data_IF_653169519175
#
_entry.id   IF_653169519175
#
_cell.length_a   1.000
_cell.length_b   1.000
_cell.length_c   1.000
_cell.angle_alpha   90.00
_cell.angle_beta   90.00
_cell.angle_gamma   90.00
#
_symmetry.space_group_name_H-M   'P 1'
#
loop_
_entity.id
_entity.type
_entity.pdbx_description
1 polymer ?
#
# COMPACT_ATOMS: atom_id res chain seq x y z
N UNK A 1 5.14 -10.91 -26.69
CA UNK A 1 4.47 -12.22 -26.76
C UNK A 1 4.07 -12.08 -25.14
N UNK A 2 2.51 -11.43 -25.02
CA UNK A 2 2.46 -12.12 -23.41
C UNK A 2 1.93 -13.62 -23.18
N UNK A 3 2.88 -13.87 -22.20
CA UNK A 3 2.76 -15.09 -21.12
C UNK A 3 1.49 -15.72 -21.35
N UNK A 4 1.10 -17.24 -22.25
CA UNK A 4 -0.13 -18.02 -21.60
C UNK A 4 -0.03 -19.17 -20.67
N UNK A 5 0.83 -19.03 -19.77
CA UNK A 5 0.53 -19.55 -18.76
C UNK A 5 1.06 -18.44 -17.11
N UNK A 6 0.88 -19.20 -15.84
CA UNK A 6 0.49 -18.27 -14.70
C UNK A 6 1.93 -18.90 -14.17
N UNK A 7 2.49 -17.83 -13.57
CA UNK A 7 3.80 -18.45 -12.56
C UNK A 7 3.79 -19.70 -11.80
N UNK A 8 4.40 -20.57 -12.21
CA UNK A 8 4.55 -21.84 -11.41
C UNK A 8 4.73 -21.68 -10.02
N UNK A 9 3.85 -22.60 -9.49
CA UNK A 9 3.41 -22.62 -7.55
C UNK A 9 4.58 -22.71 -6.29
N UNK A 10 5.89 -23.22 -7.74
CA UNK A 10 7.19 -23.05 -6.77
C UNK A 10 7.79 -21.86 -6.06
N UNK A 11 7.24 -20.81 -6.85
CA UNK A 11 7.17 -19.41 -6.47
C UNK A 11 6.98 -18.92 -5.18
N UNK A 12 5.67 -19.36 -5.00
CA UNK A 12 4.89 -18.90 -3.75
C UNK A 12 5.27 -19.41 -2.25
N UNK A 13 5.98 -20.59 -2.89
CA UNK A 13 6.33 -21.37 -1.50
C UNK A 13 8.12 -21.10 -1.40
N UNK A 14 9.00 -20.74 -2.00
CA UNK A 14 10.22 -20.35 -1.79
C UNK A 14 11.14 -19.30 -0.84
N UNK A 15 11.57 -19.54 -0.11
CA UNK A 15 11.74 -18.36 0.91
C UNK A 15 12.76 -17.45 0.68
N UNK A 16 13.62 -18.04 -0.62
CA UNK A 16 14.96 -16.95 -0.82
C UNK A 16 13.65 -16.10 -1.64
N UNK A 17 13.01 -16.61 -2.43
CA UNK A 17 12.26 -15.54 -3.43
C UNK A 17 11.34 -15.07 -2.64
N UNK A 18 10.78 -15.18 -1.21
CA UNK A 18 10.01 -14.12 -0.98
C UNK A 18 10.99 -13.21 0.03
N UNK A 19 12.22 -13.59 0.72
CA UNK A 19 13.11 -12.51 0.78
C UNK A 19 13.66 -11.44 -0.03
N UNK A 20 14.07 -11.60 -1.49
CA UNK A 20 14.30 -11.02 -2.12
C UNK A 20 13.14 -10.03 -3.01
N UNK A 21 11.92 -11.07 -2.86
CA UNK A 21 10.63 -9.58 -3.43
C UNK A 21 10.37 -8.99 -1.82
N UNK A 22 10.19 -9.14 -0.98
CA UNK A 22 10.33 -8.27 0.11
C UNK A 22 11.77 -7.45 0.56
N UNK A 23 12.34 -7.49 -0.06
CA UNK A 23 13.65 -6.36 -0.13
C UNK A 23 13.61 -5.62 -1.14
N UNK A 24 13.11 -5.98 -1.98
CA UNK A 24 13.50 -5.24 -3.50
C UNK A 24 12.20 -4.36 -3.51
N UNK A 25 10.97 -5.03 -3.57
CA UNK A 25 9.57 -4.45 -3.29
C UNK A 25 9.29 -3.47 -2.62
N UNK A 26 9.75 -3.60 -1.09
CA UNK A 26 9.58 -2.51 0.10
C UNK A 26 10.74 -1.44 -0.82
N UNK A 27 11.25 -1.18 -1.28
CA UNK A 27 12.95 -0.35 -1.08
C UNK A 27 12.32 0.22 -2.24
N UNK A 28 11.95 -0.18 -3.89
CA UNK A 28 12.35 0.40 -5.22
C UNK A 28 10.74 1.30 -5.36
N UNK A 29 9.68 0.64 -4.96
CA UNK A 29 8.59 1.68 -5.07
C UNK A 29 8.12 2.10 -4.07
N UNK A 30 7.11 2.97 -4.63
CA UNK A 30 6.17 4.28 -3.98
C UNK A 30 5.16 3.30 -3.50
N UNK A 31 4.72 3.62 -1.62
CA UNK A 31 3.82 2.68 -0.81
C UNK A 31 3.04 3.81 -0.84
N UNK A 32 1.68 3.40 -0.49
CA UNK A 32 0.43 4.39 0.20
C UNK A 32 0.80 4.31 1.52
N UNK A 33 1.36 5.54 2.20
CA UNK A 33 1.27 5.64 3.74
C UNK A 33 -0.10 5.03 4.80
N UNK A 34 -0.60 7.00 4.34
CA UNK A 34 -1.74 7.39 4.97
C UNK A 34 -2.55 8.43 4.18
N UNK A 35 -3.43 8.78 4.53
CA UNK A 35 -4.13 9.96 3.47
C UNK A 35 -4.09 10.93 4.52
N UNK A 36 -4.19 11.79 3.82
CA UNK A 36 -2.94 13.28 4.40
C UNK A 36 -4.48 13.98 5.56
N UNK A 37 -5.48 13.87 5.56
CA UNK A 37 -6.40 13.87 6.11
C UNK A 37 -6.31 13.51 7.55
N UNK A 38 -5.15 12.28 7.81
CA UNK A 38 -5.22 11.58 9.12
C UNK A 38 -4.15 12.37 10.51
N UNK A 39 -3.60 13.38 9.36
CA UNK A 39 -2.63 14.02 10.17
C UNK A 39 -2.88 15.40 10.10
N UNK A 40 -2.45 16.02 11.32
CA UNK A 40 -3.42 17.70 11.12
C UNK A 40 -1.69 18.70 10.73
N UNK A 41 -2.02 19.85 10.62
CA UNK A 41 -0.59 20.65 10.53
C UNK A 41 -0.20 20.68 11.66
N UNK A 42 1.26 20.77 12.14
CA UNK A 42 1.79 20.75 13.22
C UNK A 42 1.69 19.37 14.25
N UNK A 43 1.56 17.97 13.89
CA UNK A 43 1.40 17.19 14.17
C UNK A 43 2.58 16.12 13.53
N UNK A 44 2.28 14.90 14.89
CA UNK A 44 3.70 13.93 14.43
C UNK A 44 2.68 12.71 14.94
N UNK A 45 3.08 11.73 13.77
CA UNK A 45 2.02 10.57 13.59
C UNK A 45 3.36 9.17 13.72
N UNK A 46 3.44 8.12 14.49
CA UNK A 46 3.73 7.22 14.21
C UNK A 46 3.01 6.03 13.18
N UNK A 47 3.63 5.69 12.26
CA UNK A 47 2.90 4.71 11.68
C UNK A 47 3.34 3.37 11.35
N UNK A 48 3.57 2.22 11.61
CA UNK A 48 4.05 1.08 10.81
C UNK A 48 4.18 0.88 9.12
N UNK A 49 5.43 0.48 8.93
CA UNK A 49 5.20 -0.04 7.36
C UNK A 49 6.12 -1.31 7.17
N UNK A 50 4.96 -2.57 6.76
CA UNK A 50 5.79 -3.27 7.28
C UNK A 50 6.72 -4.08 8.52
N UNK A 51 7.65 -3.95 8.41
CA UNK A 51 8.59 -4.23 9.67
C UNK A 51 9.17 -2.82 10.71
N UNK A 52 9.01 -1.44 9.86
CA UNK A 52 9.48 -0.17 10.20
C UNK A 52 8.53 0.64 11.07
N UNK A 53 9.06 1.15 11.56
CA UNK A 53 8.82 2.61 12.13
C UNK A 53 8.61 3.57 11.87
N UNK A 54 7.85 4.14 11.50
CA UNK A 54 8.07 5.85 10.58
C UNK A 54 7.74 6.84 11.76
N UNK A 55 7.84 7.78 11.29
CA UNK A 55 7.28 9.30 11.90
C UNK A 55 7.23 10.27 10.87
N UNK A 56 5.76 10.49 10.74
CA UNK A 56 5.30 11.52 9.92
C UNK A 56 4.75 12.85 10.43
N UNK A 57 6.04 13.48 10.13
CA UNK A 57 5.83 14.58 10.56
C UNK A 57 5.17 16.02 9.74
N UNK A 58 4.30 16.96 10.17
CA UNK A 58 3.46 17.84 9.02
C UNK A 58 3.87 18.99 9.72
N UNK A 59 4.10 20.00 9.32
CA UNK A 59 4.74 21.37 9.78
C UNK A 59 2.92 22.24 9.81
N UNK A 60 3.71 23.31 10.36
CA UNK A 60 2.36 24.38 10.69
C UNK A 60 2.21 24.56 8.72
N UNK A 61 3.22 25.05 8.05
CA UNK A 61 3.31 25.61 6.90
C UNK A 61 2.68 24.39 5.73
N UNK A 62 2.10 22.94 6.71
CA UNK A 62 1.61 22.00 5.71
C UNK A 62 2.72 20.90 4.86
N UNK A 63 3.96 21.19 4.75
CA UNK A 63 4.88 20.52 4.39
C UNK A 63 5.03 18.81 5.35
N UNK A 64 5.16 18.15 4.48
CA UNK A 64 4.88 16.84 4.80
C UNK A 64 6.59 16.33 5.08
N UNK A 65 7.30 15.28 6.38
CA UNK A 65 8.57 14.53 6.13
C UNK A 65 8.32 13.59 6.67
N UNK A 66 8.58 12.52 6.33
CA UNK A 66 8.94 11.27 7.02
C UNK A 66 9.87 10.36 7.15
N UNK A 67 9.96 10.16 8.28
CA UNK A 67 11.84 9.37 8.92
C UNK A 67 11.33 8.12 9.36
N UNK A 68 12.63 7.99 9.57
CA UNK A 68 12.73 6.16 10.39
C UNK A 68 12.59 6.72 12.14
N UNK A 69 11.67 6.19 12.54
CA UNK A 69 11.37 6.28 14.23
C UNK A 69 12.67 5.77 14.74
N UNK A 70 13.82 6.49 14.83
CA UNK A 70 14.85 6.14 15.47
C UNK A 70 15.83 7.42 15.67
N UNK A 71 16.31 7.68 16.85
CA UNK A 71 16.79 8.27 17.34
C UNK A 71 18.80 7.77 17.19
N UNK A 72 19.10 8.61 16.30
CA UNK A 72 20.57 8.72 15.77
C UNK A 72 21.63 8.77 16.70
N UNK A 73 21.05 8.82 17.93
CA UNK A 73 22.05 8.69 19.30
C UNK A 73 22.46 6.79 19.57
N UNK A 74 21.36 6.27 19.83
CA UNK A 74 21.37 5.05 20.46
C UNK A 74 20.23 4.20 19.95
N UNK A 75 19.51 4.86 18.92
CA UNK A 75 18.63 3.49 18.24
C UNK A 75 17.15 3.61 18.86
N UNK A 76 16.75 4.30 19.37
CA UNK A 76 15.78 5.27 20.66
C UNK A 76 14.61 5.28 19.69
N UNK A 77 13.42 4.23 20.03
CA UNK A 77 12.15 5.30 19.19
C UNK A 77 12.03 6.77 19.65
N UNK A 78 11.58 7.07 18.58
CA UNK A 78 11.18 9.29 19.35
C UNK A 78 9.61 8.97 19.97
N UNK A 79 8.80 8.35 19.12
CA UNK A 79 7.47 7.95 19.34
C UNK A 79 7.28 7.25 19.38
N UNK A 80 7.10 6.97 20.73
CA UNK A 80 6.24 5.41 21.67
C UNK A 80 4.72 5.08 21.39
N UNK A 81 4.38 4.21 20.98
CA UNK A 81 2.60 3.51 20.84
C UNK A 81 1.98 4.21 22.31
N UNK A 82 0.72 4.77 21.93
CA UNK A 82 0.24 5.49 22.84
C UNK A 82 0.64 6.65 23.76
N UNK A 83 1.85 7.15 23.60
CA UNK A 83 2.23 8.59 23.70
C UNK A 83 1.46 9.76 22.66
N UNK A 84 0.64 10.11 23.44
CA UNK A 84 -0.30 11.51 22.92
C UNK A 84 1.52 12.50 22.60
N UNK A 85 2.07 13.15 21.48
CA UNK A 85 2.71 14.21 21.47
C UNK A 85 1.84 15.22 21.44
N UNK A 86 2.63 15.79 22.54
CA UNK A 86 1.65 17.11 22.40
C UNK A 86 1.90 18.02 20.76
N UNK A 87 1.51 18.44 19.84
CA UNK A 87 1.90 19.12 18.74
C UNK A 87 2.92 20.18 18.78
N UNK A 88 4.01 19.81 18.92
CA UNK A 88 5.55 20.43 19.33
C UNK A 88 6.17 20.95 18.13
N UNK A 89 6.70 22.16 17.82
CA UNK A 89 8.26 22.18 16.79
C UNK A 89 9.15 21.25 17.24
N UNK A 90 9.02 20.26 17.68
CA UNK A 90 10.31 19.33 18.04
C UNK A 90 9.65 18.07 18.39
N UNK A 91 10.69 17.37 18.07
CA UNK A 91 10.85 15.52 18.40
C UNK A 91 11.26 15.66 19.24
N UNK A 92 11.48 14.97 20.45
CA UNK A 92 11.84 14.71 21.45
C UNK A 92 12.01 12.94 21.41
N UNK A 93 13.39 12.82 21.86
CA UNK A 93 13.91 11.68 21.92
C UNK A 93 14.25 11.23 23.65
N UNK A 94 12.98 10.02 24.08
CA UNK A 94 12.45 9.69 25.34
C UNK A 94 14.19 9.25 26.52
N UNK A 95 14.78 8.92 25.75
CA UNK A 95 15.79 8.10 26.30
C UNK A 95 16.91 9.02 27.00
N UNK A 96 17.42 10.30 26.26
CA UNK A 96 18.09 10.91 26.49
C UNK A 96 18.15 12.55 26.49
N UNK A 97 16.82 13.11 26.32
CA UNK A 97 16.54 14.23 25.70
C UNK A 97 17.37 15.10 24.21
N UNK A 98 17.99 14.12 23.68
CA UNK A 98 17.61 14.71 22.07
C UNK A 98 16.78 15.29 21.49
N UNK A 99 16.66 16.62 21.31
CA UNK A 99 15.53 17.30 20.54
C UNK A 99 15.41 17.49 18.93
N UNK A 100 14.63 17.31 18.29
CA UNK A 100 14.99 17.34 16.63
C UNK A 100 13.84 18.22 16.27
N UNK A 101 14.60 19.27 15.17
CA UNK A 101 12.97 20.21 14.65
C UNK A 101 12.51 19.36 14.09
N UNK A 102 11.06 19.74 13.46
CA UNK A 102 9.88 18.99 12.11
C UNK A 102 10.32 18.63 10.95
N UNK A 103 11.95 19.08 11.09
CA UNK A 103 12.61 18.70 9.67
C UNK A 103 13.87 17.61 9.76
N UNK A 104 13.99 17.45 11.41
CA UNK A 104 14.43 16.10 11.99
C UNK A 104 16.37 16.45 11.81
N UNK A 105 16.30 18.00 11.84
CA UNK A 105 17.77 18.43 12.47
C UNK A 105 17.67 18.64 14.12
N UNK A 106 19.34 18.04 14.34
CA UNK A 106 19.19 18.55 15.87
C UNK A 106 19.17 19.72 16.51
N UNK A 107 18.62 19.68 17.50
CA UNK A 107 18.36 21.59 18.20
C UNK A 107 19.47 21.48 19.48
N UNK A 108 19.21 20.63 20.20
CA UNK A 108 19.64 20.09 21.71
C UNK A 108 19.56 18.77 21.80
N UNK A 109 20.76 19.02 22.95
CA UNK A 109 21.22 17.82 23.42
C UNK A 109 21.64 18.47 24.65
N UNK A 110 21.06 17.17 25.58
CA UNK A 110 21.57 17.41 27.21
C UNK A 110 23.09 17.17 27.39
N UNK A 111 23.72 17.52 28.31
CA UNK A 111 25.23 17.92 28.69
C UNK A 111 26.04 17.24 27.72
N UNK A 112 26.31 18.12 26.75
CA UNK A 112 26.68 18.90 25.95
C UNK A 112 28.03 18.93 25.71
N UNK A 113 28.48 19.43 27.14
CA UNK A 113 29.95 19.13 26.95
C UNK A 113 30.58 17.92 28.36
N UNK A 114 30.00 17.30 28.60
CA UNK A 114 30.66 15.67 28.58
C UNK A 114 30.67 14.38 27.83
N UNK A 115 30.67 14.63 26.36
CA UNK A 115 30.77 14.25 25.42
C UNK A 115 32.36 14.63 24.94
N UNK A 116 33.26 13.20 24.97
CA UNK A 116 34.51 13.53 24.85
C UNK A 116 34.86 14.10 23.50
N UNK A 117 34.08 13.40 22.52
CA UNK A 117 34.67 14.08 21.02
C UNK A 117 33.58 15.74 20.99
N UNK A 118 33.62 16.62 19.97
CA UNK A 118 32.95 18.31 20.33
C UNK A 118 31.76 17.34 19.68
N UNK A 119 30.66 17.63 19.74
CA UNK A 119 29.18 17.33 18.83
C UNK A 119 28.96 18.51 18.70
N UNK A 120 28.62 18.65 17.18
CA UNK A 120 27.78 19.59 16.47
C UNK A 120 26.69 19.08 16.12
N UNK A 121 25.60 20.40 16.19
CA UNK A 121 24.30 19.96 15.94
C UNK A 121 23.60 19.28 14.29
N UNK A 122 24.74 20.50 13.80
CA UNK A 122 24.41 20.15 12.58
C UNK A 122 24.67 19.30 11.50
N UNK A 123 25.35 18.22 12.46
CA UNK A 123 26.02 17.30 11.79
C UNK A 123 25.08 15.68 12.22
N UNK A 124 24.17 15.95 12.69
CA UNK A 124 22.97 14.89 13.49
C UNK A 124 21.30 15.28 12.96
N UNK A 125 20.96 14.19 12.12
CA UNK A 125 19.34 14.37 11.63
C UNK A 125 18.93 13.19 11.91
N UNK A 126 17.94 13.24 11.96
CA UNK A 126 16.25 11.96 11.73
C UNK A 126 16.96 11.27 10.02
N UNK A 127 16.63 10.51 9.91
CA UNK A 127 17.22 9.16 9.14
C UNK A 127 15.68 9.67 8.38
N UNK A 128 15.72 10.63 6.97
CA UNK A 128 14.61 10.91 5.93
C UNK A 128 14.15 9.12 5.18
N UNK A 129 12.81 9.26 5.28
CA UNK A 129 12.09 8.67 4.02
C UNK A 129 11.91 9.21 2.92
N UNK A 130 12.19 9.23 1.69
CA UNK A 130 11.26 9.88 0.56
C UNK A 130 9.68 9.80 0.78
N UNK A 131 8.93 11.20 0.53
CA UNK A 131 8.07 11.42 0.79
C UNK A 131 7.27 12.37 -0.47
N UNK A 132 6.09 12.12 -1.11
CA UNK A 132 5.20 12.85 -1.49
C UNK A 132 4.33 12.79 -1.11
N UNK A 133 3.16 13.63 -1.21
CA UNK A 133 1.91 14.27 -1.64
C UNK A 133 1.53 14.09 -3.14
N UNK A 134 0.29 13.08 -3.44
CA UNK A 134 0.01 12.90 -4.81
C UNK A 134 -1.41 12.09 -4.01
N UNK A 135 -2.84 12.73 -5.15
CA UNK A 135 -3.98 12.79 -4.66
C UNK A 135 -4.52 13.20 -3.17
N UNK A 136 -5.17 12.14 -2.53
CA UNK A 136 -5.74 12.16 -1.07
C UNK A 136 -4.53 11.46 0.20
N UNK A 137 -3.36 10.94 -0.54
CA UNK A 137 -2.30 9.92 -0.20
C UNK A 137 -1.13 11.04 0.03
N UNK A 138 -0.42 10.32 1.15
CA UNK A 138 1.09 10.64 1.44
C UNK A 138 1.87 9.38 0.93
N UNK A 139 3.12 9.18 0.02
CA UNK A 139 3.05 7.95 -0.50
C UNK A 139 4.57 8.21 0.29
N UNK A 140 5.64 6.82 0.17
CA UNK A 140 6.69 6.69 0.55
C UNK A 140 7.85 5.95 -0.27
N UNK A 141 8.57 6.01 -0.45
CA UNK A 141 9.40 5.06 -0.90
C UNK A 141 11.17 5.17 -0.13
N UNK A 142 11.81 4.03 0.01
CA UNK A 142 13.14 3.98 0.86
C UNK A 142 14.40 3.91 -0.14
N UNK A 143 14.51 4.05 -2.11
CA UNK A 143 15.21 3.77 -2.44
C UNK A 143 15.87 5.23 -2.67
N UNK A 144 17.42 5.03 -2.74
CA UNK A 144 18.03 6.46 -3.15
C UNK A 144 18.11 6.98 -4.08
N UNK A 145 17.15 6.33 -5.34
CA UNK A 145 17.00 7.10 -6.36
C UNK A 145 15.15 6.29 -6.70
N UNK A 146 14.65 7.04 -6.23
CA UNK A 146 13.31 6.13 -5.94
C UNK A 146 12.87 6.27 -7.99
N UNK A 147 11.83 5.40 -8.47
CA UNK A 147 11.17 6.18 -9.78
C UNK A 147 9.89 7.42 -9.62
N UNK A 148 9.47 7.72 -10.80
CA UNK A 148 8.58 8.68 -11.04
C UNK A 148 7.66 7.93 -10.22
N UNK A 149 6.82 8.43 -9.18
CA UNK A 149 5.77 8.54 -8.76
C UNK A 149 4.27 8.22 -9.85
N UNK A 150 4.54 9.64 -10.25
CA UNK A 150 3.64 9.51 -11.48
C UNK A 150 3.22 8.49 -12.52
N UNK A 151 4.50 7.60 -12.61
CA UNK A 151 4.64 6.63 -13.91
C UNK A 151 4.01 5.67 -12.93
N UNK A 152 4.57 5.51 -11.52
CA UNK A 152 3.83 3.94 -11.08
C UNK A 152 2.53 4.42 -11.03
N UNK A 153 1.85 5.44 -10.81
CA UNK A 153 0.54 5.57 -10.51
C UNK A 153 -0.04 6.16 -11.99
N UNK A 154 0.32 6.00 -13.35
CA UNK A 154 -0.04 7.04 -14.25
C UNK A 154 -1.33 7.14 -15.37
N UNK A 155 -2.27 5.31 -14.57
CA UNK A 155 -3.15 5.53 -15.04
C UNK A 155 -4.39 6.25 -13.96
N UNK A 156 -4.00 6.15 -12.87
CA UNK A 156 -4.95 6.77 -11.43
C UNK A 156 -5.29 8.48 -12.21
N UNK A 157 -3.95 8.95 -12.49
CA UNK A 157 -4.39 10.71 -12.92
C UNK A 157 -4.84 11.01 -14.49
N UNK A 158 -3.99 9.82 -15.37
CA UNK A 158 -4.90 10.11 -16.73
C UNK A 158 -6.40 9.34 -16.91
N UNK A 159 -6.50 8.41 -15.87
CA UNK A 159 -8.43 7.97 -15.76
C UNK A 159 -9.12 8.53 -15.40
N UNK A 160 -8.86 9.05 -14.05
CA UNK A 160 -9.76 9.53 -12.56
C UNK A 160 -9.02 10.65 -12.18
N UNK A 161 -8.48 11.52 -12.75
CA UNK A 161 -7.71 13.07 -12.23
C UNK A 161 -8.47 13.43 -11.13
N UNK A 162 -10.01 13.67 -11.73
CA UNK A 162 -11.00 14.74 -11.04
C UNK A 162 -10.92 13.44 -9.50
N UNK A 163 -11.68 12.42 -9.82
CA UNK A 163 -11.65 11.85 -8.54
C UNK A 163 -11.09 11.46 -7.94
N UNK A 164 -9.85 11.68 -8.62
CA UNK A 164 -8.14 11.40 -6.97
C UNK A 164 -8.10 12.79 -6.57
N UNK A 165 -7.97 13.86 -6.82
CA UNK A 165 -7.71 14.89 -6.68
C UNK A 165 -8.96 15.69 -5.81
N UNK A 166 -9.98 14.96 -4.90
CA UNK A 166 -11.17 15.12 -3.98
C UNK A 166 -10.72 14.78 -2.78
N UNK A 167 -11.35 16.13 -2.14
CA UNK A 167 -11.30 15.59 -0.80
C UNK A 167 -11.83 14.38 0.14
N UNK A 168 -10.94 13.59 0.37
CA UNK A 168 -11.56 12.29 1.23
C UNK A 168 -11.22 12.66 2.64
N UNK A 169 -12.27 12.26 3.30
CA UNK A 169 -12.11 11.84 4.83
C UNK A 169 -12.28 10.12 5.24
N UNK A 170 -11.84 9.38 5.83
CA UNK A 170 -11.50 8.33 6.07
C UNK A 170 -12.45 8.02 6.86
N UNK A 171 -13.72 7.08 6.70
CA UNK A 171 -14.45 6.53 8.08
C UNK A 171 -14.39 5.36 8.44
N UNK A 172 -13.90 4.35 7.95
CA UNK A 172 -13.02 3.03 8.33
C UNK A 172 -11.45 2.64 7.48
N UNK A 173 -11.22 2.08 8.71
CA UNK A 173 -10.07 1.31 8.50
C UNK A 173 -10.04 -0.13 9.10
N UNK A 174 -9.52 -0.91 8.39
CA UNK A 174 -9.56 -2.28 9.35
C UNK A 174 -8.34 -2.88 8.89
N UNK A 175 -7.80 -3.95 9.59
CA UNK A 175 -7.18 -5.01 8.99
C UNK A 175 -6.97 -6.27 9.31
N UNK A 176 -6.57 -7.76 8.50
CA UNK A 176 -6.40 -8.92 8.54
C UNK A 176 -5.61 -9.76 8.28
N UNK A 177 -5.25 -10.78 8.92
CA UNK A 177 -4.05 -12.10 8.33
C UNK A 177 -4.64 -13.00 7.56
N UNK A 178 -4.47 -12.85 6.69
CA UNK A 178 -5.02 -14.02 5.34
C UNK A 178 -3.85 -15.25 5.16
N UNK A 179 -3.96 -16.20 5.96
CA UNK A 179 -2.77 -17.50 5.80
C UNK A 179 -2.22 -17.92 4.33
N UNK A 180 -2.33 -17.22 3.60
CA UNK A 180 -1.57 -17.19 2.60
C UNK A 180 -0.19 -16.43 2.15
N UNK A 181 0.31 -16.73 0.80
CA UNK A 181 1.63 -15.83 0.03
C UNK A 181 0.83 -14.33 -0.72
N UNK A 182 1.09 -13.30 -0.41
CA UNK A 182 0.78 -12.13 -0.32
C UNK A 182 0.34 -12.44 -1.83
N UNK A 183 1.34 -12.95 -2.94
CA UNK A 183 1.00 -12.59 -4.21
C UNK A 183 -0.34 -13.79 -4.69
N UNK A 184 -0.61 -14.75 -3.93
CA UNK A 184 -2.21 -14.78 -4.24
C UNK A 184 -3.47 -14.17 -3.68
N UNK A 185 -3.29 -13.34 -2.95
CA UNK A 185 -4.39 -12.29 -2.58
C UNK A 185 -4.19 -11.34 -3.28
N UNK A 186 -2.89 -10.96 -3.74
CA UNK A 186 -2.62 -9.86 -4.89
C UNK A 186 -3.68 -10.44 -6.64
N UNK A 187 -3.00 -11.30 -6.48
CA UNK A 187 -3.59 -12.08 -7.80
C UNK A 187 -5.18 -12.19 -8.01
N UNK A 188 -5.74 -12.38 -6.82
CA UNK A 188 -7.30 -12.64 -6.22
C UNK A 188 -8.21 -11.58 -6.48
N UNK A 189 -7.40 -10.53 -6.65
CA UNK A 189 -8.08 -8.72 -6.27
C UNK A 189 -7.46 -8.43 -7.97
N UNK A 190 -6.96 -8.72 -8.74
CA UNK A 190 -6.78 -9.15 -10.47
C UNK A 190 -7.41 -9.86 -11.19
N UNK A 191 -7.71 -10.81 -10.83
CA UNK A 191 -8.67 -11.75 -11.09
C UNK A 191 -10.67 -11.33 -11.53
N UNK A 192 -10.71 -10.94 -12.61
CA UNK A 192 -11.77 -10.75 -13.26
C UNK A 192 -12.96 -11.88 -13.03
N UNK A 193 -12.57 -12.92 -13.55
CA UNK A 193 -13.03 -13.79 -13.97
C UNK A 193 -13.84 -14.56 -12.96
N UNK A 194 -13.41 -14.50 -11.61
CA UNK A 194 -14.14 -15.32 -10.47
C UNK A 194 -15.13 -14.02 -9.78
N UNK A 195 -15.50 -13.11 -10.05
CA UNK A 195 -16.33 -11.96 -9.35
C UNK A 195 -17.82 -12.17 -9.71
N UNK A 196 -18.22 -12.87 -11.12
CA UNK A 196 -19.89 -13.53 -11.13
C UNK A 196 -20.15 -14.27 -10.53
N UNK A 197 -18.99 -15.12 -10.56
CA UNK A 197 -19.26 -16.64 -9.31
C UNK A 197 -19.43 -16.64 -8.00
N UNK A 198 -18.16 -15.96 -7.34
CA UNK A 198 -17.86 -15.48 -6.36
C UNK A 198 -18.35 -14.76 -4.93
N UNK A 199 -18.70 -13.40 -5.79
CA UNK A 199 -18.97 -12.19 -5.78
C UNK A 199 -20.51 -12.04 -6.14
N UNK A 200 -21.23 -13.25 -6.78
CA UNK A 200 -22.56 -13.45 -7.05
C UNK A 200 -23.96 -12.13 -6.74
N UNK A 201 -23.39 -12.50 -5.14
CA UNK A 201 -24.63 -11.79 -4.30
C UNK A 201 -24.19 -9.99 -3.73
N UNK A 202 -23.13 -10.20 -3.75
CA UNK A 202 -22.12 -8.96 -3.53
C UNK A 202 -21.83 -8.42 -4.38
N UNK A 203 -20.33 -8.05 -4.88
CA UNK A 203 -19.97 -6.72 -5.31
C UNK A 203 -20.73 -7.24 -7.21
N UNK A 204 -20.92 -8.19 -7.76
CA UNK A 204 -21.12 -8.27 -9.17
C UNK A 204 -22.65 -7.94 -9.10
N UNK A 205 -23.37 -8.13 -8.62
CA UNK A 205 -24.96 -6.97 -8.32
C UNK A 205 -24.60 -5.23 -8.64
N UNK A 206 -23.45 -5.02 -8.73
CA UNK A 206 -23.21 -3.72 -8.80
C UNK A 206 -23.25 -3.32 -10.18
N UNK A 207 -22.15 -4.30 -10.89
CA UNK A 207 -21.66 -4.56 -11.92
C UNK A 207 -22.63 -4.86 -13.69
N UNK A 208 -22.21 -3.97 -14.46
CA UNK A 208 -22.96 -4.43 -15.34
C UNK A 208 -22.70 -5.01 -16.37
N UNK A 209 -23.10 -5.48 -17.54
CA UNK A 209 -22.40 -6.40 -18.34
C UNK A 209 -20.77 -7.13 -18.46
N UNK A 210 -20.00 -8.28 -18.26
CA UNK A 210 -18.94 -8.55 -18.15
C UNK A 210 -18.36 -8.19 -19.81
N UNK A 211 -18.88 -8.10 -20.72
CA UNK A 211 -18.88 -7.78 -22.63
C UNK A 211 -19.00 -6.57 -22.71
N UNK A 212 -18.50 -5.38 -21.55
CA UNK A 212 -18.17 -3.88 -21.61
C UNK A 212 -17.49 -3.81 -20.35
N UNK A 213 -16.64 -4.37 -19.93
CA UNK A 213 -15.56 -4.55 -19.36
C UNK A 213 -14.58 -3.96 -20.22
N UNK A 214 -13.34 -3.06 -19.87
CA UNK A 214 -12.26 -2.15 -20.48
C UNK A 214 -11.37 -2.23 -19.84
N UNK A 215 -9.82 -2.46 -19.98
CA UNK A 215 -8.59 -2.97 -19.43
C UNK A 215 -7.46 -2.06 -20.05
N UNK A 216 -7.09 -1.52 -19.23
CA UNK A 216 -5.81 -0.66 -19.72
C UNK A 216 -4.31 -0.94 -18.84
N UNK A 217 -3.45 -0.56 -19.33
CA UNK A 217 -2.29 -1.43 -18.60
C UNK A 217 -1.02 -0.58 -18.82
N UNK A 218 -0.07 -0.26 -18.05
CA UNK A 218 1.13 0.55 -18.05
C UNK A 218 2.60 -0.06 -17.75
N UNK A 219 3.36 0.56 -17.34
CA UNK A 219 4.84 -0.29 -16.78
C UNK A 219 4.42 -0.39 -15.48
N UNK A 220 3.77 -0.16 -14.44
CA UNK A 220 3.62 -0.12 -13.21
C UNK A 220 2.31 -0.21 -12.85
N UNK A 221 1.19 0.06 -13.17
CA UNK A 221 0.02 -0.61 -13.33
C UNK A 221 -1.09 -1.05 -14.42
N UNK A 222 -2.21 -1.66 -13.90
CA UNK A 222 -3.03 -2.20 -14.54
C UNK A 222 -4.38 -1.04 -14.28
N UNK A 223 -5.34 -0.87 -14.81
CA UNK A 223 -6.87 -0.43 -14.15
C UNK A 223 -7.96 -1.96 -15.61
N UNK A 224 -9.03 -1.89 -14.17
CA UNK A 224 -10.18 -2.63 -14.94
C UNK A 224 -10.64 -1.67 -14.71
N UNK A 225 -11.85 -1.26 -15.80
CA UNK A 225 -13.02 -0.13 -15.80
C UNK A 225 -14.54 -1.07 -15.76
N UNK A 226 -14.95 -1.21 -15.03
CA UNK A 226 -16.51 -2.08 -15.05
C UNK A 226 -17.93 -1.15 -14.76
N UNK A 227 -18.37 -1.14 -15.98
CA UNK A 227 -19.46 -0.57 -15.60
C UNK A 227 -20.91 -0.71 -14.60
N UNK A 228 -21.20 0.63 -14.07
CA UNK A 228 -22.20 -0.30 -13.16
C UNK A 228 -22.95 -0.75 -13.75
N UNK A 229 -24.16 -1.15 -12.56
CA UNK A 229 -25.74 -1.50 -13.01
C UNK A 229 -26.82 0.02 -12.67
N UNK A 230 -25.72 0.81 -11.49
CA UNK A 230 -26.45 2.60 -12.04
C UNK A 230 -25.38 2.99 -13.21
N UNK A 231 -26.03 4.51 -12.99
CA UNK A 231 -24.78 5.26 -13.98
C UNK A 231 -23.67 5.05 -13.20
N UNK A 232 -22.76 5.01 -14.65
CA UNK A 232 -21.27 5.29 -14.91
C UNK A 232 -20.53 4.17 -14.34
N UNK A 233 -19.18 4.05 -14.02
CA UNK A 233 -18.23 3.08 -13.61
C UNK A 233 -17.40 3.04 -12.76
N UNK A 234 -17.38 2.04 -11.83
CA UNK A 234 -15.93 1.34 -11.46
C UNK A 234 -14.62 1.47 -11.92
N UNK A 235 -13.62 1.83 -11.20
CA UNK A 235 -12.33 1.66 -11.30
C UNK A 235 -11.62 1.18 -10.43
N UNK A 236 -11.11 -0.18 -10.70
CA UNK A 236 -10.39 -0.76 -10.03
C UNK A 236 -8.46 -1.21 -11.00
N UNK A 237 -7.63 -0.40 -9.85
CA UNK A 237 -6.54 -0.21 -10.34
C UNK A 237 -5.77 -1.45 -9.51
N UNK A 238 -4.74 -1.93 -9.86
CA UNK A 238 -3.50 -3.06 -9.17
C UNK A 238 -2.41 -1.96 -9.62
N UNK A 239 -1.78 -1.97 -8.19
CA UNK A 239 -0.58 -0.63 -8.31
C UNK A 239 0.25 -1.44 -7.80
N UNK A 240 1.82 -1.64 -8.62
CA UNK A 240 3.31 -2.73 -7.87
C UNK A 240 3.53 -1.89 -6.63
N UNK A 241 4.09 -2.48 -5.72
CA UNK A 241 3.99 -3.97 -5.95
C UNK A 241 2.63 -4.90 -5.29
N UNK A 242 2.02 -4.08 -4.45
CA UNK A 242 1.24 -4.86 -3.92
C UNK A 242 0.25 -4.21 -2.89
N UNK A 243 -0.29 -3.06 -3.99
CA UNK A 243 -1.65 -1.89 -3.75
C UNK A 243 -2.63 -2.34 -5.04
N UNK A 244 -3.80 -2.00 -3.85
CA UNK A 244 -4.69 -2.18 -5.42
C UNK A 244 -5.94 -0.74 -4.63
N UNK A 245 -6.28 -0.07 -5.66
CA UNK A 245 -7.04 1.64 -5.21
C UNK A 245 -8.37 1.32 -6.34
N UNK A 246 -9.38 1.31 -5.74
CA UNK A 246 -10.86 1.19 -6.36
C UNK A 246 -11.41 2.57 -6.19
N UNK A 247 -11.65 3.18 -7.33
CA UNK A 247 -12.27 4.39 -7.68
C UNK A 247 -13.98 3.90 -7.90
N UNK A 248 -14.89 4.37 -7.01
CA UNK A 248 -16.14 4.32 -7.12
C UNK A 248 -16.60 6.06 -6.83
N UNK A 249 -17.03 6.76 -8.01
CA UNK A 249 -17.43 8.32 -8.55
C UNK A 249 -18.51 8.27 -7.74
N UNK A 250 -19.43 7.75 -7.48
CA UNK A 250 -20.58 7.66 -6.37
C UNK A 250 -20.37 7.73 -5.02
N UNK A 251 -19.56 6.65 -4.65
CA UNK A 251 -18.99 6.20 -3.30
C UNK A 251 -17.52 7.19 -2.29
N UNK A 252 -16.89 6.44 -2.90
CA UNK A 252 -15.19 7.09 -2.64
C UNK A 252 -14.20 6.06 -2.97
N UNK A 253 -13.53 6.10 -1.90
CA UNK A 253 -11.58 5.52 -2.38
C UNK A 253 -11.52 4.38 -1.81
N UNK A 254 -11.33 3.21 -2.16
CA UNK A 254 -11.03 1.87 -1.32
C UNK A 254 -9.80 1.82 -1.63
N UNK A 255 -8.50 1.41 -0.56
CA UNK A 255 -7.23 1.62 -0.81
C UNK A 255 -6.67 0.07 0.10
N UNK A 256 -6.77 -0.90 -0.54
CA UNK A 256 -6.12 -2.30 0.07
C UNK A 256 -4.57 -2.24 -0.07
N UNK A 257 -4.33 -2.79 0.43
CA UNK A 257 -2.35 -3.73 0.70
C UNK A 257 -2.56 -4.71 1.14
N UNK A 258 -1.56 -5.73 0.23
CA UNK A 258 -1.59 -7.33 0.61
C UNK A 258 0.08 -7.36 0.95
N UNK A 259 0.18 -6.76 2.34
CA UNK A 259 1.03 -6.62 3.27
C UNK A 259 2.00 -7.84 3.39
N UNK A 260 2.93 -8.16 3.01
CA UNK A 260 3.50 -9.52 2.74
C UNK A 260 4.40 -9.40 4.60
N UNK A 261 4.32 -10.46 5.49
CA UNK A 261 4.59 -10.58 6.82
C UNK A 261 5.34 -11.66 6.94
N UNK A 262 4.99 -13.09 6.14
CA UNK A 262 5.26 -14.42 6.23
C UNK A 262 5.70 -15.50 4.92
N UNK A 263 6.48 -16.23 4.17
CA UNK A 263 5.85 -16.72 2.76
C UNK A 263 4.60 -17.37 2.69
N UNK A 264 4.15 -17.66 4.03
CA UNK A 264 2.30 -18.62 4.31
C UNK A 264 1.43 -17.25 4.67
N UNK A 265 1.77 -16.10 4.82
CA UNK A 265 0.76 -15.25 5.57
C UNK A 265 1.27 -13.73 5.26
N UNK A 266 0.13 -12.90 4.85
CA UNK A 266 0.10 -11.47 4.51
C UNK A 266 -0.91 -10.68 5.65
N UNK A 267 -0.86 -9.82 5.54
CA UNK A 267 -1.69 -8.15 6.24
C UNK A 267 -2.87 -7.77 4.87
N UNK A 268 -3.10 -8.05 5.09
CA UNK A 268 -4.33 -6.96 4.18
C UNK A 268 -4.87 -6.05 5.17
N UNK A 269 -4.83 -5.12 4.56
CA UNK A 269 -5.24 -3.17 4.84
C UNK A 269 -5.74 -2.69 4.15
N UNK A 270 -7.28 -2.19 4.50
CA UNK A 270 -7.98 -1.91 4.11
C UNK A 270 -8.90 -0.21 4.68
N UNK A 271 -8.52 0.65 3.81
CA UNK A 271 -8.98 2.19 3.93
C UNK A 271 -10.39 2.41 2.86
N UNK A 272 -11.14 2.99 4.10
CA UNK A 272 -12.61 3.53 2.63
C UNK A 272 -12.47 4.71 3.57
N UNK A 273 -12.42 6.24 2.17
CA UNK A 273 -12.56 7.15 2.25
C UNK A 273 -13.67 7.79 1.23
N UNK A 274 -14.31 8.93 1.84
CA UNK A 274 -15.80 9.12 1.01
C UNK A 274 -15.58 10.76 0.97
N UNK A 275 -16.05 11.62 0.01
CA UNK A 275 -16.01 12.90 -0.24
C UNK A 275 -17.56 13.65 0.25
N UNK A 276 -18.28 12.59 0.40
CA UNK A 276 -19.67 13.21 0.16
C UNK A 276 -21.43 12.19 0.63
N UNK A 277 -20.55 10.76 0.98
CA UNK A 277 -21.34 10.18 1.30
C UNK A 277 -22.14 10.57 2.89
N UNK A 278 -23.21 10.43 2.92
CA UNK A 278 -23.71 10.34 4.67
C UNK A 278 -23.67 8.76 5.39
N UNK A 279 -23.91 9.10 6.61
CA UNK A 279 -23.10 8.16 7.59
C UNK A 279 -23.96 6.68 7.27
N UNK A 280 -24.88 7.16 7.17
CA UNK A 280 -25.95 5.22 6.50
C UNK A 280 -25.31 4.94 5.51
N UNK A 281 -25.25 5.85 4.40
CA UNK A 281 -24.53 5.12 3.37
C UNK A 281 -22.96 4.56 3.04
N UNK A 282 -22.16 5.54 4.39
CA UNK A 282 -20.86 4.51 4.90
C UNK A 282 -21.30 3.70 5.21
N UNK A 283 -21.88 3.42 6.05
CA UNK A 283 -21.84 1.62 7.05
C UNK A 283 -22.42 0.66 6.20
N UNK A 284 -23.19 1.04 5.27
CA UNK A 284 -24.06 0.17 4.17
C UNK A 284 -22.66 -0.42 3.15
N UNK A 285 -21.92 0.79 2.76
CA UNK A 285 -21.13 0.17 1.42
C UNK A 285 -19.37 -0.55 2.66
N UNK A 286 -19.30 -0.02 3.73
CA UNK A 286 -18.27 -0.40 4.43
C UNK A 286 -18.78 -2.11 4.54
N UNK A 287 -20.21 -2.66 5.08
CA UNK A 287 -20.97 -3.87 5.08
C UNK A 287 -20.71 -4.59 3.96
N UNK A 288 -20.79 -3.82 2.51
CA UNK A 288 -20.88 -4.68 1.14
C UNK A 288 -18.77 -5.11 0.82
N UNK A 289 -18.17 -3.66 1.06
CA UNK A 289 -16.72 -4.02 0.88
C UNK A 289 -15.97 -5.40 2.11
N UNK A 290 -16.76 -5.48 3.19
CA UNK A 290 -16.35 -6.28 4.41
C UNK A 290 -17.05 -7.95 3.92
N UNK A 291 -18.08 -7.94 3.26
CA UNK A 291 -18.61 -9.20 2.80
C UNK A 291 -17.95 -9.78 1.75
N UNK A 292 -17.48 -9.23 0.50
CA UNK A 292 -16.97 -9.77 -0.50
C UNK A 292 -15.20 -10.14 0.19
N UNK A 293 -14.88 -9.12 0.50
CA UNK A 293 -13.36 -9.37 1.13
C UNK A 293 -13.20 -10.80 2.09
N UNK A 294 -14.46 -11.33 2.63
CA UNK A 294 -14.89 -12.08 3.56
C UNK A 294 -14.71 -13.36 2.69
N UNK A 295 -15.65 -13.07 1.51
CA UNK A 295 -15.55 -14.43 0.33
C UNK A 295 -14.23 -14.79 -0.01
N UNK A 296 -13.56 -13.73 -0.56
CA UNK A 296 -12.25 -14.29 -1.02
C UNK A 296 -11.30 -14.45 -0.05
N UNK A 297 -11.51 -14.25 1.73
CA UNK A 297 -10.43 -14.96 2.30
C UNK A 297 -10.25 -16.37 1.94
N UNK A 298 -11.75 -16.82 2.09
CA UNK A 298 -11.88 -18.39 2.42
C UNK A 298 -11.20 -19.19 0.87
N UNK A 299 -10.94 -18.39 -0.37
CA UNK A 299 -10.86 -18.83 -1.70
C UNK A 299 -9.27 -18.68 -1.74
N UNK A 300 -8.93 -17.49 -1.46
CA UNK A 300 -6.97 -17.19 -1.16
C UNK A 300 -6.11 -18.55 -0.62
N UNK A 301 -6.45 -18.47 0.62
CA UNK A 301 -6.25 -19.85 1.74
C UNK A 301 -6.86 -20.92 1.31
N UNK A 302 -7.54 -21.41 0.52
CA UNK A 302 -7.36 -22.51 0.00
C UNK A 302 -6.69 -22.90 -1.06
N UNK A 303 -6.38 -21.78 -2.03
CA UNK A 303 -5.65 -21.74 -2.83
C UNK A 303 -4.07 -21.76 -2.53
N UNK A 304 -4.06 -21.26 -1.07
CA UNK A 304 -2.24 -21.25 -1.15
C UNK A 304 -2.37 -22.84 -0.06
N UNK A 305 -3.19 -23.50 0.29
CA UNK A 305 -3.25 -24.41 0.76
C UNK A 305 -2.66 -25.73 -0.50
N UNK A 306 -3.42 -25.38 -1.88
CA UNK A 306 -3.02 -26.42 -2.69
C UNK A 306 -2.10 -26.33 -3.35
N UNK A 307 -1.28 -24.66 -3.31
CA UNK A 307 0.17 -24.49 -4.25
C UNK A 307 1.24 -24.76 -3.01
N UNK A 308 0.74 -25.54 -2.24
CA UNK A 308 2.43 -25.89 -1.12
C UNK A 308 2.36 -27.38 -1.71
N UNK A 309 1.05 -28.28 -2.84
CA UNK A 309 1.78 -29.58 -3.59
C UNK A 309 2.01 -28.70 -4.85
N UNK A 310 2.97 -29.96 -5.51
CA UNK A 310 3.06 -29.97 -6.86
C UNK A 310 2.21 -30.58 -7.68
N UNK A 311 1.25 -29.08 -8.71
CA UNK A 311 0.11 -29.48 -9.45
C UNK A 311 0.89 -28.46 -10.89
N UNK A 312 0.37 -28.68 -11.77
CA UNK A 312 0.06 -27.53 -13.07
C UNK A 312 -1.22 -26.91 -12.81
N UNK A 313 -1.08 -25.87 -13.32
CA UNK A 313 -2.30 -24.72 -13.43
C UNK A 313 -2.75 -24.85 -14.81
N UNK A 314 -4.10 -24.85 -14.54
CA UNK A 314 -4.71 -24.31 -15.98
C UNK A 314 -4.33 -23.71 -16.45
N UNK A 315 -4.53 -23.26 -18.21
CA UNK A 315 -4.53 -21.79 -18.72
C UNK A 315 -5.08 -20.39 -18.39
N UNK A 316 -4.78 -19.06 -18.20
CA UNK A 316 -5.71 -18.16 -18.07
C UNK A 316 -6.65 -17.70 -18.70
N UNK A 317 -7.97 -17.25 -18.27
CA UNK A 317 -8.82 -16.76 -19.24
C UNK A 317 -8.58 -15.55 -19.37
N UNK A 318 -9.63 -14.92 -20.49
CA UNK A 318 -9.32 -13.50 -20.82
C UNK A 318 -9.36 -12.74 -19.63
N UNK A 319 -10.23 -12.83 -18.93
CA UNK A 319 -10.73 -12.03 -17.55
C UNK A 319 -9.61 -11.71 -16.65
N UNK A 320 -8.59 -12.57 -16.87
CA UNK A 320 -7.22 -12.57 -15.79
C UNK A 320 -6.02 -11.67 -16.65
N UNK A 321 -6.30 -11.25 -17.61
CA UNK A 321 -5.30 -10.51 -18.35
C UNK A 321 -4.82 -10.19 -17.10
N UNK A 322 -5.48 -8.88 -16.23
CA UNK A 322 -4.45 -8.44 -14.78
C UNK A 322 -3.72 -9.11 -14.42
N UNK A 323 -4.04 -10.12 -14.02
CA UNK A 323 -2.60 -11.06 -13.37
C UNK A 323 -1.84 -11.45 -14.55
N UNK A 324 -2.15 -11.85 -15.56
CA UNK A 324 -1.11 -11.87 -16.90
C UNK A 324 -0.24 -11.02 -16.75
N UNK A 325 -0.66 -9.59 -16.69
CA UNK A 325 -0.06 -8.31 -16.84
C UNK A 325 1.07 -8.19 -15.81
N UNK A 326 0.80 -8.23 -14.76
CA UNK A 326 1.95 -8.26 -13.29
C UNK A 326 3.08 -9.36 -13.26
N UNK A 327 2.00 -10.33 -13.50
CA UNK A 327 3.38 -11.73 -13.40
C UNK A 327 4.11 -11.34 -14.43
N UNK A 328 3.94 -11.22 -15.53
CA UNK A 328 5.07 -10.37 -16.86
C UNK A 328 5.93 -9.16 -15.89
N UNK A 329 5.70 -7.98 -15.69
CA UNK A 329 6.79 -7.57 -15.05
C UNK A 329 7.07 -8.12 -13.77
N UNK A 330 6.50 -9.35 -12.83
CA UNK A 330 7.55 -9.86 -11.62
C UNK A 330 8.41 -10.59 -12.58
N UNK A 331 8.20 -11.68 -13.69
CA UNK A 331 9.05 -12.28 -14.30
C UNK A 331 10.29 -11.57 -14.69
N UNK A 332 9.98 -10.17 -15.06
CA UNK A 332 11.26 -9.06 -15.36
C UNK A 332 11.98 -8.40 -14.27
N UNK A 333 11.41 -8.25 -13.21
CA UNK A 333 11.98 -8.70 -11.99
C UNK A 333 12.91 -9.57 -11.78
N UNK A 334 12.35 -10.81 -11.66
CA UNK A 334 13.07 -12.28 -11.13
C UNK A 334 14.24 -12.69 -12.20
N UNK A 335 14.07 -12.02 -13.65
CA UNK A 335 15.07 -12.09 -14.37
C UNK A 335 16.28 -11.43 -14.40
N UNK A 336 16.29 -10.11 -14.42
CA UNK A 336 16.94 -8.88 -13.70
C UNK A 336 17.32 -9.64 -12.16
N UNK A 337 17.41 -10.55 -11.38
CA UNK A 337 17.56 -10.71 -10.45
C UNK A 337 18.76 -11.80 -10.51
N UNK A 338 18.40 -12.58 -11.80
CA UNK A 338 19.23 -13.72 -12.41
C UNK A 338 18.23 -15.25 -11.77
N UNK A 339 17.51 -15.06 -11.60
CA UNK A 339 16.75 -16.26 -11.78
C UNK A 339 15.92 -16.59 -12.79
N UNK A 340 15.85 -17.79 -13.35
CA UNK A 340 15.44 -17.79 -14.58
C UNK A 340 14.69 -19.52 -14.30
N UNK A 341 13.60 -19.08 -15.24
CA UNK A 341 12.13 -20.28 -15.01
C UNK A 341 12.50 -21.41 -15.88
#
# INVERSE_FOLDING_TARGET
MMSTSFLPTWLYKDQKIFELELDNYSKNYWHPLIFIGEIKPGEILEKKFLNQSLLISRSENNLITVFKNRCPHRGSKLCLPKTKFNPSKYIFCPYHGWTFDSFGKLKTLPLKYDFETKIETKDYFLEKVNSLINGPLIWINFSKKPISLDDQIELVGRKCNDQWNMNYSIFSEFSDTLNCNWKIAHDNTLDDYHVAIAHKHTLHKEQGPIKNYRYFFSAFCNLLVTPLSSEGNLYTFGLLPWTHLIIWPSKGLVLINYLPKKIDQCIIEIKLASASLCENDLEDWKKSILEFLGEDKVIVESVHKSYLENFKLGPPNRLEQRIIHWQNIYKDFLNASCIFF
#
